data_IF_004345015008
#
_entry.id   IF_004345015008
#
_cell.length_a   1.000
_cell.length_b   1.000
_cell.length_c   1.000
_cell.angle_alpha   90.00
_cell.angle_beta   90.00
_cell.angle_gamma   90.00
#
_symmetry.space_group_name_H-M   'P 1'
#
loop_
_entity.id
_entity.type
_entity.pdbx_description
1 polymer ?
#
# COMPACT_ATOMS: atom_id res chain seq x y z
N UNK A 1 -15.97 3.04 -10.43
CA UNK A 1 -14.97 1.85 -10.17
C UNK A 1 -14.66 1.87 -8.91
N UNK A 2 -15.03 0.15 -8.33
CA UNK A 2 -15.12 0.06 -6.68
C UNK A 2 -13.57 -0.45 -6.60
N UNK A 3 -12.75 0.54 -5.34
CA UNK A 3 -11.41 0.08 -5.31
C UNK A 3 -11.70 -1.19 -3.85
N UNK A 4 -10.22 -1.58 -3.72
CA UNK A 4 -10.05 -2.94 -3.16
C UNK A 4 -9.38 -2.21 -2.12
N UNK A 5 -9.71 -2.77 -0.52
CA UNK A 5 -8.44 -2.11 0.09
C UNK A 5 -7.57 -3.32 0.13
N UNK A 6 -6.49 -2.39 0.44
CA UNK A 6 -4.95 -3.53 0.61
C UNK A 6 -4.51 -3.21 1.89
N UNK A 7 -4.78 -2.61 2.69
CA UNK A 7 -4.20 -2.10 3.68
C UNK A 7 -4.35 -2.66 5.41
N UNK A 8 -4.62 -3.96 4.48
CA UNK A 8 -4.83 -5.20 5.41
C UNK A 8 -3.47 -6.14 5.11
N UNK A 9 -2.62 -5.35 5.26
CA UNK A 9 -1.64 -5.80 5.95
C UNK A 9 -1.68 -5.93 7.70
N UNK A 10 -3.04 -7.03 7.87
CA UNK A 10 -3.20 -7.45 9.05
C UNK A 10 -1.13 -8.10 10.14
N UNK A 11 -0.50 -7.95 9.38
CA UNK A 11 0.69 -8.46 9.81
C UNK A 11 1.06 -6.99 10.63
N UNK A 12 0.58 -6.99 12.07
CA UNK A 12 1.02 -6.63 13.20
C UNK A 12 2.46 -7.29 13.50
N UNK A 13 3.11 -7.27 12.83
CA UNK A 13 4.53 -7.72 12.81
C UNK A 13 5.50 -6.71 13.31
N UNK A 14 6.38 -6.87 14.64
CA UNK A 14 6.98 -6.01 14.72
C UNK A 14 8.84 -5.74 14.03
N UNK A 15 9.15 -6.91 13.10
CA UNK A 15 10.16 -7.25 11.98
C UNK A 15 9.89 -5.82 11.10
N UNK A 16 8.54 -5.54 10.62
CA UNK A 16 8.34 -4.16 9.99
C UNK A 16 8.30 -3.10 10.42
N UNK A 17 8.31 -2.59 12.03
CA UNK A 17 8.39 -1.72 12.36
C UNK A 17 9.09 -0.36 11.88
N UNK A 18 8.44 0.78 11.48
CA UNK A 18 8.96 1.53 10.67
C UNK A 18 9.81 1.56 9.61
N UNK A 19 9.01 0.30 8.96
CA UNK A 19 9.21 0.11 7.42
C UNK A 19 8.65 1.11 6.37
N UNK A 20 9.16 0.72 5.23
CA UNK A 20 8.46 1.60 4.44
C UNK A 20 7.29 0.74 3.01
N UNK A 21 6.15 0.93 3.22
CA UNK A 21 5.92 -0.17 1.57
C UNK A 21 5.35 0.87 0.57
N UNK A 22 6.14 -0.10 -0.47
CA UNK A 22 5.73 0.74 -1.26
C UNK A 22 4.21 0.24 -2.51
N UNK A 23 3.74 0.31 -2.98
CA UNK A 23 2.85 -0.11 -3.76
C UNK A 23 2.88 0.12 -5.37
N UNK A 24 3.15 -0.86 -6.24
CA UNK A 24 3.14 -0.44 -7.99
C UNK A 24 2.49 -1.39 -8.61
N UNK A 25 2.09 -0.49 -9.71
CA UNK A 25 1.47 -1.34 -10.65
C UNK A 25 1.79 -2.46 -11.25
N UNK A 26 0.67 -3.52 -11.78
CA UNK A 26 0.84 -4.55 -12.62
C UNK A 26 0.77 -4.64 -14.02
N UNK A 27 1.76 -5.15 -14.77
CA UNK A 27 1.54 -5.20 -15.90
C UNK A 27 1.82 -6.87 -16.53
N UNK A 28 1.07 -7.13 -17.04
CA UNK A 28 0.85 -8.75 -17.47
C UNK A 28 1.11 -9.75 -16.19
N UNK A 29 0.80 -9.60 -15.17
CA UNK A 29 1.38 -10.15 -14.00
C UNK A 29 2.56 -9.88 -13.27
N UNK A 30 3.10 -8.92 -13.74
CA UNK A 30 4.70 -8.46 -13.27
C UNK A 30 4.81 -6.90 -12.48
N UNK A 31 5.42 -7.35 -11.55
CA UNK A 31 5.53 -5.58 -11.25
C UNK A 31 6.28 -4.25 -11.96
N UNK A 32 5.81 -3.29 -11.88
CA UNK A 32 6.51 -2.41 -12.59
C UNK A 32 7.33 -1.66 -12.23
N UNK A 33 8.04 -0.44 -12.47
CA UNK A 33 8.82 0.53 -11.13
C UNK A 33 7.76 1.51 -11.29
N UNK A 34 6.46 1.91 -11.86
CA UNK A 34 5.40 2.58 -11.46
C UNK A 34 4.68 2.68 -9.95
N UNK A 35 4.85 3.65 -9.39
CA UNK A 35 4.08 3.60 -7.71
C UNK A 35 2.47 3.77 -8.66
N UNK A 36 1.96 2.96 -8.20
CA UNK A 36 0.17 2.78 -8.06
C UNK A 36 -0.37 4.30 -6.96
N UNK A 37 -1.38 4.54 -7.76
CA UNK A 37 -1.93 5.63 -6.99
C UNK A 37 -3.15 5.01 -5.30
N UNK A 38 -2.70 5.67 -4.74
CA UNK A 38 -3.25 5.66 -3.42
C UNK A 38 -4.19 5.89 -2.75
N UNK A 39 -5.35 5.27 -2.88
CA UNK A 39 -6.72 6.44 -1.92
C UNK A 39 -7.05 6.24 -0.70
N UNK A 40 -7.42 7.25 -0.09
CA UNK A 40 -7.65 6.87 1.50
C UNK A 40 -9.17 6.29 2.25
N UNK A 41 -10.32 6.39 0.66
CA UNK A 41 -11.45 5.55 0.53
C UNK A 41 -11.63 4.85 -0.46
N UNK A 42 -13.03 3.82 -0.36
CA UNK A 42 -13.15 3.06 -1.90
C UNK A 42 -14.17 4.14 -2.55
N UNK A 43 -14.72 5.55 -2.21
CA UNK A 43 -15.04 6.74 -3.37
C UNK A 43 -14.04 7.57 -2.70
N UNK A 44 -14.38 8.68 -3.79
CA UNK A 44 -13.65 9.87 -3.23
C UNK A 44 -12.37 10.47 -4.35
N UNK A 45 -12.00 11.37 -4.04
CA UNK A 45 -10.75 11.41 -4.97
C UNK A 45 -9.31 11.87 -4.13
N UNK A 46 -9.77 11.66 -2.77
CA UNK A 46 -8.64 11.90 -1.93
C UNK A 46 -7.66 10.92 -2.29
N UNK A 47 -6.41 11.27 -2.21
CA UNK A 47 -5.15 10.16 -2.79
C UNK A 47 -4.47 9.78 -1.11
N UNK A 48 -3.56 8.93 -1.39
CA UNK A 48 -2.28 8.86 -0.33
C UNK A 48 -1.33 8.97 -0.88
N UNK A 49 0.12 9.46 -0.24
CA UNK A 49 1.34 9.14 -0.42
C UNK A 49 2.07 7.87 -1.02
N UNK A 50 2.65 7.42 -1.67
CA UNK A 50 3.35 6.40 -1.81
C UNK A 50 4.60 6.54 -1.97
N UNK A 51 5.93 5.62 -1.27
CA UNK A 51 5.14 4.71 -0.15
C UNK A 51 4.53 5.45 0.82
N UNK A 52 4.09 4.34 1.49
CA UNK A 52 3.88 4.39 2.86
C UNK A 52 4.67 4.27 3.76
N UNK A 53 4.24 4.57 4.59
CA UNK A 53 5.40 4.54 6.51
C UNK A 53 4.60 3.26 7.32
N UNK A 54 5.03 2.73 7.74
CA UNK A 54 4.37 1.41 8.49
C UNK A 54 4.95 2.61 9.94
N UNK A 55 3.82 2.25 11.10
CA UNK A 55 3.70 2.21 12.14
C UNK A 55 4.82 1.55 13.37
N UNK A 56 5.04 1.95 14.84
CA UNK A 56 5.87 1.42 15.46
C UNK A 56 5.55 -0.51 15.65
N UNK A 57 4.13 -0.66 15.14
CA UNK A 57 3.31 -1.89 15.42
C UNK A 57 3.98 -2.78 13.88
N UNK A 58 4.88 -2.59 12.98
CA UNK A 58 4.95 -2.80 11.82
C UNK A 58 3.70 -3.01 11.01
N UNK A 59 2.46 -1.89 10.96
CA UNK A 59 1.31 -2.13 10.17
C UNK A 59 1.18 -0.84 9.54
N UNK A 60 0.47 -0.43 8.36
CA UNK A 60 -0.04 0.62 7.90
C UNK A 60 -0.92 1.44 8.97
N UNK A 61 -0.73 2.65 8.77
CA UNK A 61 -1.49 3.61 10.06
C UNK A 61 -2.60 3.86 9.31
N UNK A 62 -2.98 3.97 8.16
CA UNK A 62 -4.48 3.69 7.55
C UNK A 62 -4.90 3.38 6.93
N UNK A 63 -6.04 2.91 6.45
CA UNK A 63 -6.66 2.12 5.46
C UNK A 63 -6.11 2.49 4.25
N UNK A 64 -6.16 1.55 3.00
CA UNK A 64 -5.03 2.07 1.98
C UNK A 64 -6.23 1.32 0.88
N UNK A 65 -6.92 1.95 -0.05
CA UNK A 65 -7.48 1.71 -1.33
C UNK A 65 -6.96 1.77 -2.30
N UNK A 66 -7.17 1.06 -3.32
CA UNK A 66 -6.51 0.86 -5.12
C UNK A 66 -7.49 0.80 -5.96
N UNK A 67 -7.53 1.06 -7.09
CA UNK A 67 -8.30 0.78 -7.82
C UNK A 67 -8.02 0.20 -9.11
N UNK A 68 -6.77 -0.62 -9.08
CA UNK A 68 -5.97 -1.48 -9.89
C UNK A 68 -5.03 -2.50 -9.05
N UNK A 69 -4.89 -3.53 -9.88
CA UNK A 69 -3.88 -4.38 -9.07
C UNK A 69 -2.68 -4.01 -8.48
N UNK A 70 -2.24 -4.42 -7.57
CA UNK A 70 -0.96 -4.05 -7.15
C UNK A 70 0.08 -4.63 -6.91
N UNK A 71 1.44 -4.54 -6.39
CA UNK A 71 2.42 -5.90 -5.81
C UNK A 71 2.96 -4.64 -5.02
N UNK A 72 2.93 -4.97 -3.90
CA UNK A 72 3.54 -4.47 -2.19
C UNK A 72 5.19 -4.81 -2.26
N UNK A 73 5.86 -4.08 -1.92
CA UNK A 73 7.40 -3.82 -1.66
C UNK A 73 7.62 -3.51 -0.09
N UNK A 74 8.51 -4.07 0.54
CA UNK A 74 8.57 -3.77 1.93
C UNK A 74 10.19 -3.19 2.10
N UNK A 75 10.15 -2.08 2.01
CA UNK A 75 12.36 -1.82 2.34
C UNK A 75 12.19 -0.85 3.78
N UNK A 76 13.33 -1.24 4.17
CA UNK A 76 14.05 -0.19 5.25
C UNK A 76 13.68 -0.99 6.92
N UNK A 77 13.98 -3.03 6.52
CA UNK A 77 14.01 -3.84 7.24
C UNK A 77 15.52 -3.69 7.82
#
# INVERSE_FOLDING_TARGET
MMRNGVADFSLANPIYAGATVSFYTVSAGVKTSTLATLYAGLTGSTTLTNPQAMDSDGKCRQPIYVGEPVIASVSGL
#
